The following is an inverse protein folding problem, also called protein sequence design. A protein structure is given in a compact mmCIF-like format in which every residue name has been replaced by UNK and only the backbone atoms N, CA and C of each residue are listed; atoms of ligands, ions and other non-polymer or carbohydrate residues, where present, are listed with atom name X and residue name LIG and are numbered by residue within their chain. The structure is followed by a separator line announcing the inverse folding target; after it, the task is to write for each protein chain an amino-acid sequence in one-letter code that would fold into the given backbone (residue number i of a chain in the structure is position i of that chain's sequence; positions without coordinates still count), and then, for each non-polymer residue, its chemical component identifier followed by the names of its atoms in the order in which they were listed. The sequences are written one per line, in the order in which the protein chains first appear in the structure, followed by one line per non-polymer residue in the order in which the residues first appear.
data_IF_109447341113
#
_entry.id   IF_109447341113
#
_cell.length_a   1.000
_cell.length_b   1.000
_cell.length_c   1.000
_cell.angle_alpha   90.00
_cell.angle_beta   90.00
_cell.angle_gamma   90.00
#
_symmetry.space_group_name_H-M   'P 1'
#
loop_
_entity.id
_entity.type
_entity.pdbx_description
1 polymer ?
#
# COMPACT_ATOMS: atom_id res chain seq x y z
N UNK A 1 -13.72 7.82 -9.09
CA UNK A 1 -12.91 7.51 -9.70
C UNK A 1 -11.65 7.59 -8.21
N UNK A 2 -11.16 6.75 -7.52
CA UNK A 2 -10.74 6.49 -6.30
C UNK A 2 -9.01 7.46 -6.05
N UNK A 3 -8.46 7.83 -5.23
CA UNK A 3 -7.57 8.45 -4.82
C UNK A 3 -7.08 8.17 -3.76
N UNK A 4 -5.61 8.56 -3.21
CA UNK A 4 -4.85 8.08 -2.62
C UNK A 4 -3.84 9.41 -2.48
N UNK A 5 -3.39 10.22 -1.58
CA UNK A 5 -2.68 11.38 -1.12
C UNK A 5 -2.11 11.36 0.19
N UNK A 6 -0.89 11.20 -0.12
CA UNK A 6 -0.41 10.69 1.02
C UNK A 6 0.60 12.06 1.52
N UNK A 7 1.01 12.42 2.82
CA UNK A 7 1.93 13.70 3.03
C UNK A 7 2.20 13.46 4.38
N UNK A 8 3.60 13.62 4.44
CA UNK A 8 4.40 13.26 5.31
C UNK A 8 4.08 11.67 5.80
N UNK A 9 4.49 10.88 5.07
CA UNK A 9 4.30 9.44 5.33
C UNK A 9 5.68 8.58 4.95
N UNK A 10 6.68 8.22 5.81
CA UNK A 10 7.64 7.94 5.76
C UNK A 10 8.87 8.32 5.08
N UNK A 11 9.05 8.03 4.26
CA UNK A 11 10.11 8.88 2.96
C UNK A 11 9.41 10.06 2.18
N UNK A 12 7.92 9.57 1.99
CA UNK A 12 7.27 10.70 1.34
C UNK A 12 6.99 12.01 1.55
N UNK A 13 7.54 12.85 1.13
CA UNK A 13 6.89 14.53 1.77
C UNK A 13 5.55 14.18 1.04
N UNK A 14 5.13 14.38 -0.18
CA UNK A 14 3.94 14.78 -1.04
C UNK A 14 3.96 13.43 -2.21
N UNK A 15 2.89 12.25 -2.15
CA UNK A 15 2.13 11.85 -3.53
C UNK A 15 0.93 11.80 -3.49
N UNK A 16 -0.01 11.77 -4.80
CA UNK A 16 -1.14 11.77 -5.07
C UNK A 16 -1.32 11.19 -6.34
N UNK A 17 -2.31 9.72 -6.29
CA UNK A 17 -2.18 8.43 -6.69
C UNK A 17 -3.71 8.31 -7.18
N UNK A 18 -4.14 8.26 -8.75
CA UNK A 18 -5.42 8.17 -8.95
C UNK A 18 -5.38 6.53 -9.35
N UNK A 19 -6.34 6.11 -9.09
CA UNK A 19 -6.45 4.69 -9.33
C UNK A 19 -7.37 4.49 -10.24
N UNK A 20 -6.97 3.61 -11.58
CA UNK A 20 -8.06 2.86 -12.31
C UNK A 20 -8.15 2.15 -11.97
N UNK A 21 -9.80 1.81 -12.45
CA UNK A 21 -10.40 0.33 -12.46
C UNK A 21 -9.79 -0.90 -13.22
N UNK A 22 -9.93 -1.94 -12.43
CA UNK A 22 -8.76 -3.07 -12.70
C UNK A 22 -7.08 -2.61 -11.93
N UNK A 23 -5.96 -3.62 -12.49
CA UNK A 23 -4.96 -3.70 -12.22
C UNK A 23 -4.33 -2.40 -12.52
N UNK A 24 -3.18 -1.58 -11.11
CA UNK A 24 -3.12 -0.95 -11.29
C UNK A 24 -1.64 -1.30 -10.78
N UNK A 25 -0.15 -0.75 -11.21
CA UNK A 25 0.80 -1.61 -11.43
C UNK A 25 1.58 0.17 -10.71
N UNK A 26 2.64 -0.38 -9.52
CA UNK A 26 3.78 1.09 -9.07
C UNK A 26 4.76 0.31 -10.04
N UNK A 27 5.55 1.37 -10.70
CA UNK A 27 6.98 0.55 -11.13
C UNK A 27 7.88 2.01 -10.61
N UNK A 28 9.16 1.77 -10.83
CA UNK A 28 10.52 2.26 -10.35
C UNK A 28 11.31 2.17 -9.66
N UNK A 29 12.31 2.61 -9.24
CA UNK A 29 13.55 2.44 -8.91
C UNK A 29 13.62 1.80 -7.66
N UNK A 30 14.70 0.92 -7.00
CA UNK A 30 14.40 0.09 -5.94
C UNK A 30 14.53 1.06 -4.64
N UNK A 31 14.06 1.27 -3.45
CA UNK A 31 13.83 2.02 -2.61
C UNK A 31 13.27 3.88 -2.82
N UNK A 32 12.40 3.33 -3.94
CA UNK A 32 12.06 4.82 -4.48
C UNK A 32 10.58 5.16 -3.99
N UNK A 33 9.95 4.37 -3.00
CA UNK A 33 8.64 4.98 -2.02
C UNK A 33 8.06 3.67 -2.46
N UNK A 34 7.89 3.10 -3.39
CA UNK A 34 6.80 1.65 -3.44
C UNK A 34 5.96 1.23 -2.68
N UNK A 35 6.71 0.53 -1.56
CA UNK A 35 6.50 0.01 -0.14
C UNK A 35 5.48 0.65 0.57
N UNK A 36 5.95 2.62 0.49
CA UNK A 36 5.33 3.45 1.66
C UNK A 36 3.96 3.75 1.05
N UNK A 37 3.43 3.68 -0.48
CA UNK A 37 2.45 3.44 -1.01
C UNK A 37 1.78 2.85 -0.95
N UNK A 38 2.45 1.36 -0.86
CA UNK A 38 0.88 0.32 -0.63
C UNK A 38 1.00 -0.01 1.29
N UNK A 39 1.63 0.25 1.73
CA UNK A 39 1.65 0.76 3.74
C UNK A 39 0.37 1.71 3.92
N UNK A 40 0.94 2.82 3.17
CA UNK A 40 -0.28 3.96 3.37
C UNK A 40 -1.93 3.14 3.02
N UNK A 41 -1.95 2.99 1.99
CA UNK A 41 -2.98 2.40 0.95
C UNK A 41 -3.14 1.08 2.44
N UNK A 42 -2.52 0.35 3.06
CA UNK A 42 -2.78 -0.80 4.24
C UNK A 42 -3.03 -0.25 5.46
N UNK A 43 -2.53 0.90 6.16
CA UNK A 43 -2.74 1.70 7.10
C UNK A 43 -4.15 2.42 6.59
N UNK A 44 -4.69 2.75 5.99
CA UNK A 44 -5.91 3.04 5.58
C UNK A 44 -7.02 1.99 5.60
N UNK A 45 -6.89 1.11 4.51
CA UNK A 45 -7.55 0.19 4.76
C UNK A 45 -7.92 -1.33 5.57
N UNK A 46 -6.70 -1.66 6.58
CA UNK A 46 -6.74 -2.86 7.25
C UNK A 46 -7.37 -2.02 8.48
N UNK A 47 -8.64 -2.37 9.17
CA UNK A 47 -9.38 -2.20 10.08
C UNK A 47 -7.87 -3.22 11.59
N UNK A 48 -7.73 -2.28 12.67
CA UNK A 48 -7.53 -2.39 13.44
C UNK A 48 -6.51 -3.68 13.79
N UNK A 49 -7.30 -4.77 13.55
CA UNK A 49 -6.90 -6.20 14.28
C UNK A 49 -6.92 -7.18 13.44
N UNK A 50 -6.84 -7.50 12.00
CA UNK A 50 -6.66 -8.32 11.43
C UNK A 50 -5.07 -8.57 10.62
N UNK A 51 -4.71 -9.98 11.23
CA UNK A 51 -3.05 -10.07 11.20
C UNK A 51 -3.25 -10.27 9.13
N UNK A 52 -1.97 -9.75 8.29
CA UNK A 52 -1.63 -9.89 6.92
C UNK A 52 -1.73 -11.03 6.71
N UNK A 53 -2.58 -11.13 5.65
CA UNK A 53 -2.75 -12.62 5.18
C UNK A 53 -1.85 -12.95 4.45
N UNK A 54 -0.56 -13.93 4.58
CA UNK A 54 0.35 -14.41 4.61
C UNK A 54 -0.16 -15.75 3.35
N UNK A 55 -0.21 -15.00 1.70
CA UNK A 55 0.20 -16.21 1.11
C UNK A 55 1.09 -17.15 1.01
N UNK A 56 1.20 -18.09 1.75
CA UNK A 56 2.08 -18.73 2.20
C UNK A 56 2.44 -20.01 3.16
N UNK A 57 1.68 -19.13 3.96
CA UNK A 57 1.43 -20.89 5.39
C UNK A 57 0.63 -21.43 5.33
N UNK A 58 1.03 -22.93 5.35
CA UNK A 58 -0.30 -23.74 5.55
C UNK A 58 -0.97 -23.75 7.06
N UNK A 59 -1.96 -23.99 7.15
CA UNK A 59 -2.57 -23.59 8.90
C UNK A 59 -1.75 -24.58 9.44
N UNK A 60 -1.15 -23.65 10.48
CA UNK A 60 -0.82 -24.40 11.85
C UNK A 60 -2.01 -25.21 12.51
N UNK A 61 -1.63 -26.71 12.97
CA UNK A 61 -2.52 -27.70 13.43
C UNK A 61 -3.46 -27.35 14.06
#
# INVERSE_FOLDING_TARGET
MAELTITNFRKINNAVLHFQSGLNVLVGANNAGKTAIVDALRSLLAGHDEPYPRLGNPPAH
#
